data_IF_128681473648
#
_entry.id   IF_128681473648
#
_cell.length_a   1.000
_cell.length_b   1.000
_cell.length_c   1.000
_cell.angle_alpha   90.00
_cell.angle_beta   90.00
_cell.angle_gamma   90.00
#
_symmetry.space_group_name_H-M   'P 1'
#
loop_
_entity.id
_entity.type
_entity.pdbx_description
1 polymer ?
#
# COMPACT_ATOMS: atom_id res chain seq x y z
N UNK A 1 -11.62 4.19 -3.94
CA UNK A 1 -12.14 2.96 -4.26
C UNK A 1 -11.27 1.71 -3.52
N UNK A 2 -12.11 0.90 -3.03
CA UNK A 2 -11.24 0.08 -2.59
C UNK A 2 -10.57 -0.83 -2.99
N UNK A 3 -9.23 -1.35 -2.88
CA UNK A 3 -7.96 -1.84 -3.73
C UNK A 3 -8.32 -3.58 -2.81
N UNK A 4 -8.47 -3.53 -1.68
CA UNK A 4 -7.87 -4.68 -1.33
C UNK A 4 -7.98 -4.68 0.44
N UNK A 5 -7.85 -5.45 1.15
CA UNK A 5 -6.93 -5.90 2.63
C UNK A 5 -6.00 -6.95 2.82
N UNK A 6 -5.09 -6.22 3.70
CA UNK A 6 -3.35 -7.07 3.66
C UNK A 6 -2.96 -7.00 4.98
N UNK A 7 -3.16 -7.97 5.52
CA UNK A 7 -2.56 -8.47 7.14
C UNK A 7 -3.30 -7.11 8.32
N UNK A 8 -4.72 -6.78 7.98
CA UNK A 8 -5.78 -6.20 8.93
C UNK A 8 -5.46 -4.58 8.30
N UNK A 9 -4.53 -4.60 7.21
CA UNK A 9 -4.30 -2.97 6.70
C UNK A 9 -5.05 -3.05 5.30
N UNK A 10 -6.19 -2.43 5.87
CA UNK A 10 -7.24 -1.69 4.39
C UNK A 10 -6.71 -0.87 3.14
N UNK A 11 -6.56 -1.35 2.08
CA UNK A 11 -6.02 -0.36 1.24
C UNK A 11 -7.17 0.20 0.38
N UNK A 12 -7.06 1.57 0.09
CA UNK A 12 -7.54 2.11 -1.00
C UNK A 12 -7.32 3.21 -1.60
N UNK A 13 -7.25 3.61 -2.66
CA UNK A 13 -6.89 4.68 -3.48
C UNK A 13 -8.14 5.67 -3.53
N UNK A 14 -7.34 7.01 -4.14
CA UNK A 14 -7.89 8.09 -4.64
C UNK A 14 -7.72 8.10 -5.88
N UNK A 15 -8.80 8.74 -6.57
CA UNK A 15 -8.68 9.39 -7.61
C UNK A 15 -9.07 7.97 -8.93
N UNK A 16 -9.35 8.57 -10.02
CA UNK A 16 -9.25 7.55 -11.35
C UNK A 16 -7.75 6.98 -11.96
N UNK A 17 -6.65 7.63 -11.81
CA UNK A 17 -5.51 7.26 -12.26
C UNK A 17 -4.13 6.72 -10.45
N UNK A 18 -5.26 6.10 -10.05
CA UNK A 18 -4.36 5.75 -8.73
C UNK A 18 -3.27 6.75 -7.81
N UNK A 19 -3.00 8.00 -8.36
CA UNK A 19 -1.87 9.30 -7.80
C UNK A 19 -1.87 8.45 -6.04
N UNK A 20 -2.68 8.23 -5.52
CA UNK A 20 -2.34 8.32 -4.21
C UNK A 20 -3.21 6.75 -3.70
N UNK A 21 -1.84 6.25 -2.70
CA UNK A 21 -2.75 5.00 -2.03
C UNK A 21 -2.87 5.48 -0.70
N UNK A 22 -3.62 4.84 -0.17
CA UNK A 22 -4.32 5.25 1.49
C UNK A 22 -4.27 3.56 1.95
N UNK A 23 -3.41 3.72 3.42
CA UNK A 23 -3.74 2.47 3.95
C UNK A 23 -3.88 3.13 5.20
N UNK A 24 -4.63 1.97 5.94
CA UNK A 24 -5.51 2.08 7.02
C UNK A 24 -5.43 1.02 7.98
N UNK A 25 -5.18 0.93 9.02
CA UNK A 25 -5.56 -0.57 9.44
C UNK A 25 -6.76 -0.03 11.36
N UNK A 26 -7.70 -0.99 11.48
CA UNK A 26 -8.44 -1.15 12.09
C UNK A 26 -8.52 -0.44 13.85
N UNK A 27 -7.33 -0.47 14.34
CA UNK A 27 -6.99 0.68 15.74
C UNK A 27 -5.82 1.25 15.46
N UNK A 28 -5.27 1.55 13.92
CA UNK A 28 -4.21 2.50 13.55
C UNK A 28 -3.99 3.58 13.12
N UNK A 29 -3.04 4.05 12.55
CA UNK A 29 -2.52 5.36 11.73
C UNK A 29 -3.25 5.58 10.18
N UNK A 30 -3.70 6.06 9.90
CA UNK A 30 -4.04 6.54 8.37
C UNK A 30 -2.60 6.94 7.62
N UNK A 31 -2.02 6.18 6.53
CA UNK A 31 -1.25 6.67 5.99
C UNK A 31 -1.47 6.75 4.43
N UNK A 32 -0.53 7.91 3.79
CA UNK A 32 -0.85 7.79 2.30
C UNK A 32 0.57 7.57 2.16
N UNK A 33 0.25 7.29 0.65
CA UNK A 33 1.89 6.97 -0.19
C UNK A 33 1.57 7.49 -1.46
N UNK A 34 2.43 8.27 -2.41
CA UNK A 34 2.25 8.21 -4.03
C UNK A 34 2.74 7.71 -4.60
N UNK A 35 1.56 7.02 -5.82
CA UNK A 35 1.98 5.87 -6.43
C UNK A 35 3.37 6.22 -6.99
N UNK A 36 3.81 7.15 -7.42
CA UNK A 36 4.98 7.15 -7.80
C UNK A 36 6.29 6.57 -7.14
N UNK A 37 6.02 6.88 -5.94
CA UNK A 37 6.98 5.98 -5.32
C UNK A 37 7.15 4.58 -5.66
N UNK A 38 6.12 3.83 -5.68
CA UNK A 38 5.78 2.40 -5.52
C UNK A 38 6.41 2.20 -6.56
N UNK A 39 6.34 3.16 -7.93
CA UNK A 39 6.84 2.71 -9.31
C UNK A 39 8.55 2.14 -9.20
N UNK A 40 9.17 2.95 -8.08
CA UNK A 40 10.45 2.81 -7.84
C UNK A 40 11.11 1.41 -7.60
N UNK A 41 11.89 0.90 -8.45
CA UNK A 41 12.62 -0.55 -7.90
C UNK A 41 12.43 -0.91 -6.66
N UNK A 42 13.12 0.05 -5.79
CA UNK A 42 13.74 -0.48 -4.51
C UNK A 42 12.75 0.23 -3.27
N UNK A 43 11.46 0.65 -3.20
CA UNK A 43 10.80 1.34 -3.23
C UNK A 43 9.76 0.02 -2.57
N UNK A 44 10.08 0.33 -0.93
CA UNK A 44 9.42 -0.89 -0.12
C UNK A 44 8.11 0.16 0.78
N UNK A 45 6.85 -0.48 0.59
CA UNK A 45 5.79 0.01 1.26
C UNK A 45 5.70 -0.24 2.69
N UNK A 46 6.15 -1.27 3.11
CA UNK A 46 6.13 -2.14 4.39
C UNK A 46 7.39 -0.95 5.09
N UNK A 47 8.28 -0.18 4.19
CA UNK A 47 9.19 0.05 6.02
C UNK A 47 8.30 1.52 5.75
N UNK A 48 7.95 2.00 5.29
CA UNK A 48 7.01 3.35 5.27
C UNK A 48 5.89 3.66 6.18
N UNK A 49 5.27 2.05 6.51
CA UNK A 49 4.43 2.06 6.86
C UNK A 49 4.26 1.66 8.25
N UNK A 50 5.68 0.91 8.53
CA UNK A 50 6.10 0.51 9.90
C UNK A 50 6.73 1.77 10.30
N UNK A 51 7.12 2.44 10.17
CA UNK A 51 7.87 4.02 10.37
C UNK A 51 6.51 4.80 10.84
N UNK A 52 5.33 4.85 10.21
CA UNK A 52 4.66 5.64 10.08
C UNK A 52 3.45 4.71 11.64
N UNK A 53 4.08 3.79 12.12
CA UNK A 53 3.48 2.63 13.37
C UNK A 53 3.00 1.67 13.02
N UNK A 54 2.41 1.45 11.88
CA UNK A 54 1.51 -0.21 11.37
C UNK A 54 2.33 -1.09 12.01
N UNK A 55 1.42 -2.20 12.37
CA UNK A 55 1.98 -3.34 12.97
C UNK A 55 2.17 -4.27 11.13
N UNK A 56 3.10 -4.56 10.60
CA UNK A 56 3.22 -5.28 9.37
C UNK A 56 4.62 -6.80 10.39
N UNK A 57 3.70 -7.63 9.99
CA UNK A 57 4.21 -9.12 10.87
C UNK A 57 5.15 -9.78 9.74
N UNK A 58 4.87 -9.83 8.22
CA UNK A 58 5.89 -9.80 7.19
C UNK A 58 5.90 -8.92 5.99
N UNK A 59 7.01 -8.18 6.17
CA UNK A 59 7.26 -6.85 5.50
C UNK A 59 7.53 -7.07 3.92
N UNK A 60 7.80 -8.16 3.69
CA UNK A 60 8.15 -9.03 2.12
C UNK A 60 7.38 -9.10 1.91
N UNK A 61 6.37 -10.39 2.21
CA UNK A 61 5.09 -10.51 1.63
C UNK A 61 4.26 -9.54 1.36
N UNK A 62 4.02 -8.53 2.13
CA UNK A 62 3.62 -7.62 2.12
C UNK A 62 3.57 -6.72 1.11
N UNK A 63 4.80 -6.29 0.63
CA UNK A 63 5.55 -5.57 -0.42
C UNK A 63 4.86 -6.60 -1.76
N UNK A 64 5.27 -7.67 -1.37
CA UNK A 64 4.98 -8.47 -2.73
C UNK A 64 3.26 -8.57 -2.94
N UNK A 65 2.21 -8.89 -2.27
CA UNK A 65 1.21 -9.12 -2.09
C UNK A 65 0.16 -7.55 -2.75
N UNK A 66 1.07 -6.60 -1.96
CA UNK A 66 0.73 -5.38 -2.89
C UNK A 66 1.34 -4.81 -4.17
N UNK A 67 2.64 -5.34 -4.63
CA UNK A 67 2.31 -5.00 -6.24
C UNK A 67 1.45 -6.08 -6.78
N UNK A 68 1.10 -7.63 -6.26
CA UNK A 68 0.05 -8.08 -6.99
C UNK A 68 -0.79 -7.16 -7.07
N UNK A 69 -1.62 -6.82 -6.10
CA UNK A 69 -2.62 -6.34 -5.91
C UNK A 69 -2.72 -5.02 -7.13
N UNK A 70 -1.49 -4.45 -7.07
CA UNK A 70 -1.66 -2.75 -8.08
C UNK A 70 -1.22 -3.37 -9.72
N UNK A 71 -0.40 -4.84 -9.63
CA UNK A 71 -0.13 -4.94 -10.94
C UNK A 71 -1.26 -4.92 -12.24
N UNK A 72 -2.51 -6.00 -11.94
CA UNK A 72 -3.79 -5.17 -12.94
C UNK A 72 -3.73 -3.99 -13.52
N UNK A 73 -3.69 -2.85 -12.37
CA UNK A 73 -3.96 -1.50 -12.63
C UNK A 73 -2.60 -0.92 -12.79
N UNK A 74 -1.57 -1.32 -13.04
CA UNK A 74 -0.59 -0.50 -13.97
C UNK A 74 -0.23 -0.62 -15.64
N UNK A 75 -1.69 -1.56 -16.18
CA UNK A 75 -1.38 -2.44 -17.26
C UNK A 75 -2.37 -1.40 -18.01
N UNK A 76 -3.25 -0.42 -17.84
CA UNK A 76 -4.02 0.22 -18.42
C UNK A 76 -3.30 1.56 -18.71
#
# INVERSE_FOLDING_TARGET
MELGIIQEIEIHNEGQDLETIWFAQKSGPIRNVSYKALKKRDFKVSDVLIKAGFKISEPQKFDSELKELLAPKLLR
#
